data_IF_636843310499
#
_entry.id   IF_636843310499
#
_cell.length_a   1.000
_cell.length_b   1.000
_cell.length_c   1.000
_cell.angle_alpha   90.00
_cell.angle_beta   90.00
_cell.angle_gamma   90.00
#
_symmetry.space_group_name_H-M   'P 1'
#
loop_
_entity.id
_entity.type
_entity.pdbx_description
1 polymer ?
#
# COMPACT_ATOMS: atom_id res chain seq x y z
N UNK A 1 4.02 -14.67 -14.86
CA UNK A 1 3.60 -14.49 -13.08
C UNK A 1 4.14 -13.33 -13.17
N UNK A 2 3.69 -12.08 -12.98
CA UNK A 2 3.89 -10.36 -12.54
C UNK A 2 3.43 -10.75 -10.79
N UNK A 3 4.96 -10.02 -10.36
CA UNK A 3 4.69 -9.96 -8.89
C UNK A 3 4.28 -8.59 -8.56
N UNK A 4 3.02 -8.24 -7.98
CA UNK A 4 2.70 -7.07 -7.20
C UNK A 4 2.70 -6.89 -6.00
N UNK A 5 3.09 -6.02 -4.94
CA UNK A 5 2.87 -5.48 -3.46
C UNK A 5 1.27 -5.24 -3.28
N UNK A 6 0.59 -5.50 -2.53
CA UNK A 6 -0.60 -4.99 -2.06
C UNK A 6 -0.53 -4.90 -0.63
N UNK A 7 -1.22 -3.60 0.04
CA UNK A 7 -1.41 -3.24 0.93
C UNK A 7 -2.78 -2.91 1.45
N UNK A 8 -3.48 -3.84 2.19
CA UNK A 8 -4.87 -4.02 2.86
C UNK A 8 -5.35 -1.84 3.00
N UNK A 9 -4.53 -1.93 3.70
CA UNK A 9 -4.48 0.05 4.22
C UNK A 9 -5.60 -0.22 5.41
N UNK A 10 -6.53 0.18 5.64
CA UNK A 10 -6.82 1.18 6.85
C UNK A 10 -8.12 1.46 6.79
N UNK A 11 -9.67 1.05 7.99
CA UNK A 11 -10.64 1.51 7.83
C UNK A 11 -11.28 0.63 6.49
N UNK A 12 -11.97 0.71 5.94
CA UNK A 12 -12.91 0.69 4.90
C UNK A 12 -11.61 -0.92 4.11
N UNK A 13 -10.48 -0.70 4.17
CA UNK A 13 -9.47 -0.48 2.98
C UNK A 13 -9.56 -2.21 2.92
N UNK A 14 -9.63 -2.87 4.10
CA UNK A 14 -9.21 -4.40 3.88
C UNK A 14 -10.47 -5.53 3.37
N UNK A 15 -12.37 -4.73 3.24
CA UNK A 15 -12.76 -5.13 2.63
C UNK A 15 -12.67 -4.82 0.90
N UNK A 16 -12.66 -3.61 0.75
CA UNK A 16 -12.18 -3.27 -0.64
C UNK A 16 -11.62 -4.17 -1.62
N UNK A 17 -10.40 -4.17 -0.38
CA UNK A 17 -8.63 -4.50 -1.35
C UNK A 17 -9.06 -6.30 -1.66
N UNK A 18 -9.94 -7.04 -0.52
CA UNK A 18 -10.54 -8.60 -0.75
C UNK A 18 -11.43 -8.61 -2.09
N UNK A 19 -12.38 -8.01 -2.06
CA UNK A 19 -13.09 -7.81 -3.27
C UNK A 19 -12.17 -7.18 -4.36
N UNK A 20 -11.65 -6.75 -4.58
CA UNK A 20 -10.76 -5.63 -5.59
C UNK A 20 -9.91 -7.28 -6.15
N UNK A 21 -9.06 -8.10 -5.01
CA UNK A 21 -8.26 -9.10 -5.79
C UNK A 21 -9.42 -10.66 -6.03
N UNK A 22 -10.33 -10.37 -5.21
CA UNK A 22 -11.24 -11.71 -5.84
C UNK A 22 -11.53 -11.42 -7.65
N UNK A 23 -12.14 -10.31 -7.52
CA UNK A 23 -12.61 -9.87 -9.40
C UNK A 23 -11.15 -9.80 -10.07
N UNK A 24 -9.70 -9.80 -9.74
CA UNK A 24 -8.73 -9.37 -10.74
C UNK A 24 -8.39 -11.10 -10.91
N UNK A 25 -8.54 -12.06 -9.89
CA UNK A 25 -7.98 -13.14 -10.25
C UNK A 25 -9.47 -14.09 -10.99
N UNK A 26 -10.81 -13.49 -10.89
CA UNK A 26 -11.85 -14.42 -11.72
C UNK A 26 -11.40 -13.76 -12.71
N UNK A 27 -10.83 -12.76 -13.01
CA UNK A 27 -10.72 -12.10 -14.56
C UNK A 27 -9.36 -12.77 -15.38
N UNK A 28 -8.98 -13.42 -14.78
CA UNK A 28 -7.66 -14.23 -14.94
C UNK A 28 -6.45 -13.56 -14.97
N UNK A 29 -6.21 -13.00 -13.87
CA UNK A 29 -4.83 -11.96 -14.25
C UNK A 29 -3.89 -13.15 -13.92
N UNK A 30 -2.37 -13.22 -14.52
CA UNK A 30 -1.23 -14.27 -14.34
C UNK A 30 -0.65 -13.22 -13.11
N UNK A 31 -0.91 -12.83 -11.67
CA UNK A 31 -0.29 -12.65 -10.62
C UNK A 31 0.12 -13.12 -9.41
N UNK A 32 1.19 -12.78 -8.96
CA UNK A 32 1.56 -13.05 -7.37
C UNK A 32 1.81 -11.93 -6.99
N UNK A 33 1.05 -12.56 -5.37
CA UNK A 33 0.97 -11.32 -4.75
C UNK A 33 1.99 -11.31 -3.26
N UNK A 34 2.80 -10.55 -2.76
CA UNK A 34 3.29 -9.88 -1.59
C UNK A 34 2.46 -8.66 -0.78
N UNK A 35 1.99 -9.30 0.30
CA UNK A 35 1.12 -8.54 1.17
C UNK A 35 1.79 -7.53 2.23
N UNK A 36 1.72 -6.35 2.10
CA UNK A 36 2.82 -5.52 2.98
C UNK A 36 2.19 -4.92 4.63
N UNK A 37 2.38 -4.58 5.34
CA UNK A 37 1.27 -4.17 6.54
C UNK A 37 2.03 -2.94 6.40
N UNK A 38 0.97 -1.66 6.41
CA UNK A 38 1.21 -0.29 6.20
C UNK A 38 -0.08 0.21 6.80
N UNK A 39 -0.15 1.96 7.31
CA UNK A 39 -0.50 2.47 7.96
C UNK A 39 -0.87 2.12 9.81
N UNK A 40 -1.74 2.79 10.28
CA UNK A 40 -2.74 3.32 11.03
C UNK A 40 -2.00 2.26 12.24
N UNK A 41 -1.95 0.79 12.08
CA UNK A 41 -1.24 -0.39 12.59
C UNK A 41 0.46 -0.24 12.80
N UNK A 42 1.01 0.32 11.87
CA UNK A 42 2.33 0.25 11.82
C UNK A 42 2.74 1.63 12.55
N UNK A 43 1.74 2.59 12.31
CA UNK A 43 1.81 3.97 13.18
C UNK A 43 1.64 3.29 14.83
N UNK A 44 1.17 3.25 15.43
CA UNK A 44 0.45 2.47 16.37
C UNK A 44 2.03 1.61 16.92
N UNK A 45 2.21 1.01 16.21
CA UNK A 45 3.90 0.38 16.44
C UNK A 45 5.25 1.18 16.79
N UNK A 46 4.72 2.29 16.51
CA UNK A 46 6.16 3.30 16.91
C UNK A 46 6.72 3.92 15.66
N UNK A 47 6.40 3.08 14.16
CA UNK A 47 7.19 3.48 13.27
C UNK A 47 6.15 4.82 12.98
N UNK A 48 6.95 5.93 12.83
CA UNK A 48 6.45 7.22 12.72
C UNK A 48 6.45 7.22 11.20
N UNK A 49 6.88 6.31 10.35
CA UNK A 49 7.08 6.39 8.89
C UNK A 49 5.47 5.48 8.05
N UNK A 50 4.95 4.72 9.17
CA UNK A 50 4.04 4.06 8.49
C UNK A 50 3.79 3.00 7.61
N UNK A 51 5.36 2.40 7.44
CA UNK A 51 5.61 1.54 6.58
C UNK A 51 7.04 1.01 7.32
N UNK A 52 7.78 -0.24 7.14
CA UNK A 52 8.53 -1.10 7.13
C UNK A 52 9.92 -0.88 6.33
N UNK A 53 10.82 -0.78 6.92
CA UNK A 53 12.03 -0.90 5.26
C UNK A 53 12.19 -2.04 4.79
N UNK A 54 11.90 -3.43 4.80
CA UNK A 54 11.73 -4.46 4.43
C UNK A 54 10.57 -4.16 3.35
N UNK A 55 9.56 -4.13 3.60
CA UNK A 55 7.97 -3.03 3.10
C UNK A 55 8.51 -2.67 1.15
N UNK A 56 9.27 -1.49 1.55
CA UNK A 56 10.02 -0.84 0.76
C UNK A 56 10.87 -1.74 -0.19
N UNK A 57 11.77 -2.61 0.10
CA UNK A 57 12.68 -3.36 -0.80
C UNK A 57 11.54 -4.09 -2.01
N UNK A 58 10.10 -4.96 -0.91
CA UNK A 58 9.32 -5.60 -1.75
C UNK A 58 8.45 -4.40 -2.60
N UNK A 59 8.31 -3.86 -2.11
CA UNK A 59 7.78 -2.30 -3.60
C UNK A 59 8.47 -1.90 -4.56
N UNK A 60 9.61 -2.29 -4.16
CA UNK A 60 10.69 -1.46 -5.08
C UNK A 60 11.50 -2.93 -6.29
N UNK A 61 11.20 -4.12 -5.66
CA UNK A 61 11.58 -5.05 -6.45
C UNK A 61 10.46 -5.61 -7.69
N UNK A 62 9.13 -5.12 -6.73
CA UNK A 62 7.78 -5.80 -7.76
C UNK A 62 7.30 -4.55 -8.58
N UNK A 63 7.86 -3.09 -8.61
CA UNK A 63 7.65 -2.36 -9.08
C UNK A 63 5.80 -1.63 -9.05
N UNK A 64 5.19 -2.42 -8.89
CA UNK A 64 3.86 -2.61 -8.99
C UNK A 64 3.57 -3.02 -7.47
N UNK A 65 2.38 -1.56 -6.79
CA UNK A 65 1.74 -1.28 -5.52
C UNK A 65 0.26 -1.01 -5.88
N UNK A 66 -0.70 -2.41 -5.45
CA UNK A 66 -1.87 -1.81 -5.41
C UNK A 66 -2.20 -1.47 -4.14
N UNK A 67 -2.60 -0.23 -3.57
CA UNK A 67 -3.06 0.06 -2.20
C UNK A 67 -4.48 -0.17 -1.82
N UNK A 68 -5.20 -0.31 -0.75
CA UNK A 68 -6.63 0.47 -0.22
C UNK A 68 -6.15 1.74 0.29
N UNK A 69 -6.84 2.68 0.65
CA UNK A 69 -7.08 3.98 1.61
C UNK A 69 -6.07 3.49 2.75
N UNK A 70 -5.47 4.45 3.06
CA UNK A 70 -4.68 4.87 4.90
C UNK A 70 -4.54 5.95 5.35
N UNK A 71 -4.45 5.26 6.80
CA UNK A 71 -5.16 6.62 7.81
C UNK A 71 -3.71 7.15 8.28
N UNK A 72 -3.72 8.40 8.21
CA UNK A 72 -2.86 9.07 8.87
C UNK A 72 -3.41 9.82 9.90
N UNK A 73 -2.46 9.24 11.35
CA UNK A 73 -3.43 9.39 12.67
C UNK A 73 -3.64 11.12 12.47
N UNK A 74 -4.19 11.77 13.41
CA UNK A 74 -4.73 13.00 13.62
C UNK A 74 -3.76 13.81 14.88
N UNK A 75 -2.71 14.47 14.74
CA UNK A 75 -1.43 14.80 15.61
C UNK A 75 -0.35 15.32 14.96
N UNK A 76 0.17 15.96 15.72
CA UNK A 76 2.07 16.87 15.05
C UNK A 76 3.11 15.35 15.42
N UNK A 77 3.12 14.88 14.24
CA UNK A 77 4.56 13.78 14.50
C UNK A 77 4.32 13.11 13.18
N UNK A 78 3.10 12.44 12.53
CA UNK A 78 3.11 11.21 11.56
C UNK A 78 3.09 11.91 10.17
N UNK A 79 3.72 11.80 9.43
CA UNK A 79 3.53 12.26 7.95
C UNK A 79 2.69 11.20 7.03
N UNK A 80 1.80 11.72 5.94
CA UNK A 80 1.32 11.24 5.17
C UNK A 80 2.25 9.63 4.34
N UNK A 81 1.86 8.25 4.93
CA UNK A 81 2.03 7.59 4.04
C UNK A 81 1.95 7.85 2.45
N UNK A 82 0.94 8.22 2.00
CA UNK A 82 0.33 8.52 0.58
C UNK A 82 1.62 9.40 -0.21
N UNK A 83 1.78 10.66 0.43
CA UNK A 83 2.58 11.49 0.40
C UNK A 83 3.96 10.83 0.25
N UNK A 84 4.34 10.08 0.95
CA UNK A 84 5.80 9.54 1.59
C UNK A 84 6.13 8.56 0.25
N UNK A 85 5.08 7.50 -0.15
CA UNK A 85 5.44 6.91 -1.09
C UNK A 85 5.84 7.30 -2.49
N UNK A 86 5.00 8.55 -3.01
CA UNK A 86 4.62 9.25 -4.13
C UNK A 86 6.15 9.72 -4.08
N UNK A 87 6.71 10.50 -3.06
CA UNK A 87 8.33 11.30 -3.18
C UNK A 87 8.78 10.39 -2.96
N UNK A 88 8.73 9.23 -2.33
CA UNK A 88 10.11 8.28 -1.67
C UNK A 88 10.29 7.11 -3.79
N UNK A 89 9.20 6.91 -3.83
CA UNK A 89 9.33 6.28 -6.01
C UNK A 89 9.10 7.33 -6.79
N UNK A 90 9.30 8.77 -6.63
CA UNK A 90 8.96 9.31 -7.86
C UNK A 90 8.39 9.38 -8.65
N UNK A 91 6.75 8.99 -7.92
CA UNK A 91 5.30 8.88 -8.58
C UNK A 91 4.92 10.40 -8.85
N UNK A 92 5.50 11.27 -10.17
CA UNK A 92 5.15 12.31 -10.01
C UNK A 92 4.13 12.69 -10.82
N UNK A 93 3.10 11.62 -11.74
CA UNK A 93 1.99 11.77 -12.27
C UNK A 93 0.84 11.26 -11.50
N UNK A 94 -0.34 11.86 -11.28
CA UNK A 94 -1.60 11.16 -10.64
C UNK A 94 -2.52 11.42 -11.40
N UNK A 95 -3.05 10.13 -12.19
CA UNK A 95 -4.10 9.94 -13.40
C UNK A 95 -5.02 9.64 -12.69
N UNK A 96 -6.02 10.45 -13.04
CA UNK A 96 -7.83 10.41 -12.89
C UNK A 96 -8.87 10.22 -13.79
N UNK A 97 -8.96 9.00 -14.55
CA UNK A 97 -9.79 9.06 -15.39
C UNK A 97 -11.23 9.27 -15.31
#
# INVERSE_FOLDING_TARGET
MTNITIAKGDGIGPEIMDATIKIIMAAGADISIDEIEVGEKVYLAGNLAGIAKESWDIIRRNKIFLKAPITTPQGGGYKSLNVTTRKFLGLYSNVRP
#
